data_IF_164762546250
#
_entry.id   IF_164762546250
#
_cell.length_a   1.000
_cell.length_b   1.000
_cell.length_c   1.000
_cell.angle_alpha   90.00
_cell.angle_beta   90.00
_cell.angle_gamma   90.00
#
_symmetry.space_group_name_H-M   'P 1'
#
loop_
_entity.id
_entity.type
_entity.pdbx_description
1 polymer ?
#
# COMPACT_ATOMS: atom_id res chain seq x y z
N UNK A 1 -11.27 5.45 16.67
CA UNK A 1 -11.36 4.62 15.67
C UNK A 1 -12.57 4.08 15.98
N UNK A 2 -13.89 3.93 14.90
CA UNK A 2 -15.28 3.03 15.02
C UNK A 2 -14.75 2.11 14.58
N UNK A 3 -16.04 0.80 15.06
CA UNK A 3 -15.98 -0.15 14.81
C UNK A 3 -17.40 -0.35 14.45
N UNK A 4 -17.43 -1.12 12.92
CA UNK A 4 -18.62 -1.69 12.72
C UNK A 4 -18.63 -2.79 12.01
N UNK A 5 -19.79 -3.40 11.58
CA UNK A 5 -19.66 -4.78 11.13
C UNK A 5 -19.82 -4.64 9.20
N UNK A 6 -19.34 -5.52 9.06
CA UNK A 6 -18.76 -5.35 7.46
C UNK A 6 -19.66 -6.83 6.83
N UNK A 7 -20.66 -6.96 6.58
CA UNK A 7 -21.65 -7.97 6.52
C UNK A 7 -21.81 -8.78 8.00
N UNK A 8 -22.01 -10.32 7.68
CA UNK A 8 -21.90 -11.67 8.94
C UNK A 8 -20.66 -11.66 9.48
N UNK A 9 -19.24 -11.87 8.44
CA UNK A 9 -18.38 -12.58 8.15
C UNK A 9 -16.93 -11.64 8.59
N UNK A 10 -17.41 -10.30 8.85
CA UNK A 10 -16.19 -9.03 9.16
C UNK A 10 -16.81 -8.48 10.27
N UNK A 11 -15.46 -7.45 10.49
CA UNK A 11 -15.53 -6.00 10.84
C UNK A 11 -14.76 -5.02 10.50
N UNK A 12 -15.19 -3.94 10.35
CA UNK A 12 -14.29 -2.87 9.84
C UNK A 12 -13.91 -1.85 10.90
N UNK A 13 -12.42 -1.48 11.45
CA UNK A 13 -12.11 -0.82 12.25
C UNK A 13 -11.49 0.83 11.39
N UNK A 14 -12.16 1.74 11.22
CA UNK A 14 -12.21 2.95 10.65
C UNK A 14 -11.67 4.24 11.62
N UNK A 15 -10.40 4.73 11.36
CA UNK A 15 -10.29 6.04 11.61
C UNK A 15 -10.90 7.39 10.80
N UNK A 16 -11.19 8.71 11.39
CA UNK A 16 -11.32 9.75 10.96
C UNK A 16 -10.34 10.67 10.57
N UNK A 17 -9.34 10.24 10.90
CA UNK A 17 -8.05 10.68 10.60
C UNK A 17 -7.41 10.90 9.15
N UNK A 18 -6.90 12.01 8.45
CA UNK A 18 -6.43 11.91 6.95
C UNK A 18 -5.22 10.72 7.28
N UNK A 19 -5.05 10.15 5.76
CA UNK A 19 -3.87 9.32 5.89
C UNK A 19 -2.52 9.56 6.03
N UNK A 20 -1.77 9.00 7.12
CA UNK A 20 -0.05 9.87 7.37
C UNK A 20 0.49 8.21 7.76
N UNK A 21 1.77 8.37 7.40
CA UNK A 21 3.04 7.55 8.20
C UNK A 21 2.33 7.27 9.57
N UNK A 22 2.26 7.90 10.35
CA UNK A 22 1.87 7.72 11.78
C UNK A 22 0.53 6.75 11.81
N UNK A 23 -0.49 7.20 11.28
CA UNK A 23 -1.38 6.10 10.76
C UNK A 23 -1.76 5.03 10.41
N UNK A 24 -0.85 4.89 9.46
CA UNK A 24 -0.12 3.44 8.68
C UNK A 24 0.60 3.04 9.93
N UNK A 25 1.50 3.01 10.24
CA UNK A 25 2.02 2.76 11.45
C UNK A 25 1.07 2.07 12.86
N UNK A 26 0.51 2.87 13.32
CA UNK A 26 -0.49 2.66 14.10
C UNK A 26 -2.00 1.31 13.87
N UNK A 27 -2.14 1.12 12.70
CA UNK A 27 -3.03 0.14 11.64
C UNK A 27 -2.14 -0.86 11.57
N UNK A 28 -0.96 -0.93 11.24
CA UNK A 28 -0.08 -1.96 11.07
C UNK A 28 0.33 -2.78 12.52
N UNK A 29 0.38 -2.33 13.55
CA UNK A 29 0.96 -2.60 15.15
C UNK A 29 -0.38 -3.23 15.50
N UNK A 30 -1.62 -3.01 15.23
CA UNK A 30 -2.74 -2.98 15.60
C UNK A 30 -2.69 -4.64 14.29
N UNK A 31 -2.82 -4.50 13.97
CA UNK A 31 -2.70 -5.83 12.38
C UNK A 31 -1.97 -6.75 13.16
N UNK A 32 -0.72 -6.55 12.85
CA UNK A 32 0.59 -7.10 13.82
C UNK A 32 0.01 -8.05 14.84
N UNK A 33 -0.46 -7.74 15.99
CA UNK A 33 -1.47 -8.09 17.49
C UNK A 33 -1.93 -9.15 16.70
N UNK A 34 -3.06 -8.54 16.27
CA UNK A 34 -4.43 -9.09 16.10
C UNK A 34 -3.76 -11.09 15.40
N UNK A 35 -3.17 -10.87 13.97
CA UNK A 35 -2.65 -11.78 13.61
C UNK A 35 -1.43 -12.65 14.36
N UNK A 36 -0.66 -12.43 15.50
CA UNK A 36 0.10 -12.64 16.64
C UNK A 36 -1.10 -13.65 17.85
N UNK A 37 -2.19 -12.97 18.05
CA UNK A 37 -3.32 -13.68 18.58
C UNK A 37 -3.21 -15.39 17.99
N UNK A 38 -3.45 -15.66 16.91
CA UNK A 38 -3.09 -17.11 16.21
C UNK A 38 -4.34 -17.51 16.09
N UNK A 39 -5.45 -17.13 16.05
CA UNK A 39 -6.71 -16.87 16.66
C UNK A 39 -7.42 -18.19 15.20
N UNK A 40 -7.77 -19.19 15.31
CA UNK A 40 -8.03 -20.07 14.51
C UNK A 40 -9.25 -19.93 13.59
N UNK A 41 -10.16 -19.14 13.67
CA UNK A 41 -11.52 -18.73 13.63
C UNK A 41 -11.02 -17.22 12.61
N UNK A 42 -9.88 -16.40 12.48
CA UNK A 42 -9.46 -15.46 12.06
C UNK A 42 -9.07 -15.95 10.66
N UNK A 43 -9.53 -15.39 9.12
CA UNK A 43 -8.89 -15.47 8.24
C UNK A 43 -7.67 -14.47 7.40
N UNK A 44 -8.15 -13.54 7.68
CA UNK A 44 -7.63 -12.05 6.76
C UNK A 44 -7.36 -10.29 8.05
N UNK A 45 -6.73 -10.03 7.91
CA UNK A 45 -6.47 -9.34 8.69
C UNK A 45 -6.04 -7.96 7.44
N UNK A 46 -6.76 -7.35 6.99
CA UNK A 46 -6.60 -6.34 5.72
C UNK A 46 -6.63 -4.76 6.00
N UNK A 47 -5.44 -4.26 6.14
CA UNK A 47 -5.16 -3.25 6.36
C UNK A 47 -5.27 -2.61 4.87
N UNK A 48 -6.07 -0.93 4.88
CA UNK A 48 -6.06 0.39 4.00
C UNK A 48 -5.26 1.61 4.94
N UNK A 49 -5.15 2.66 4.17
CA UNK A 49 -4.78 3.56 4.17
C UNK A 49 -5.56 4.15 5.37
N UNK A 50 -6.88 4.46 5.86
CA UNK A 50 -7.21 4.58 6.96
C UNK A 50 -8.21 3.83 8.04
N UNK A 51 -8.21 2.36 7.30
CA UNK A 51 -9.10 1.43 7.94
C UNK A 51 -8.16 0.11 7.98
N UNK A 52 -8.88 -0.54 8.66
CA UNK A 52 -8.29 -2.25 9.17
C UNK A 52 -9.41 -3.29 9.32
N UNK A 53 -9.50 -4.11 8.32
CA UNK A 53 -10.67 -5.16 8.43
C UNK A 53 -10.00 -5.84 8.84
N UNK A 54 -10.96 -7.41 9.46
CA UNK A 54 -10.96 -8.42 9.99
C UNK A 54 -11.91 -9.45 9.61
N UNK A 55 -11.24 -10.21 9.14
CA UNK A 55 -12.46 -11.26 8.21
C UNK A 55 -12.42 -12.43 9.27
N UNK A 56 -13.53 -12.78 9.66
CA UNK A 56 -13.37 -14.18 10.50
C UNK A 56 -14.89 -14.99 10.51
N UNK A 57 -14.75 -16.34 11.05
CA UNK A 57 -16.14 -17.26 10.79
C UNK A 57 -16.55 -17.41 12.09
N UNK A 58 -17.75 -16.75 11.73
CA UNK A 58 -18.79 -16.76 13.18
C UNK A 58 -19.55 -17.98 13.40
N UNK A 59 -19.74 -18.96 12.33
CA UNK A 59 -20.17 -20.33 12.49
C UNK A 59 -19.21 -21.14 13.20
N UNK A 60 -17.80 -20.72 12.95
CA UNK A 60 -16.48 -21.92 13.79
C UNK A 60 -16.72 -21.30 15.00
N UNK A 61 -16.66 -19.79 15.14
CA UNK A 61 -16.48 -19.11 16.51
C UNK A 61 -17.93 -19.99 17.63
N UNK A 62 -18.94 -19.81 16.60
CA UNK A 62 -20.36 -20.25 17.98
C UNK A 62 -20.27 -21.87 18.11
N UNK A 63 -20.22 -22.58 16.70
CA UNK A 63 -20.07 -24.38 17.26
C UNK A 63 -18.66 -24.86 17.19
N UNK A 64 -17.69 -24.42 17.65
CA UNK A 64 -16.27 -24.40 17.72
C UNK A 64 -15.49 -24.09 19.18
N UNK A 65 -15.99 -23.55 19.40
CA UNK A 65 -15.50 -22.23 20.52
C UNK A 65 -16.25 -21.36 21.55
N UNK A 66 -17.45 -21.59 21.77
CA UNK A 66 -18.48 -21.20 22.54
C UNK A 66 -18.76 -19.70 22.43
N UNK A 67 -18.63 -18.77 21.71
CA UNK A 67 -18.53 -17.71 21.11
C UNK A 67 -20.28 -17.24 20.44
N UNK A 68 -21.29 -17.12 21.34
CA UNK A 68 -22.55 -16.85 20.99
C UNK A 68 -22.65 -15.57 20.22
N UNK A 69 -22.45 -14.80 20.41
CA UNK A 69 -22.16 -13.50 20.11
C UNK A 69 -21.26 -12.76 18.91
N UNK A 70 -20.15 -13.31 17.90
CA UNK A 70 -19.10 -13.32 17.26
C UNK A 70 -18.82 -11.64 17.20
N UNK A 71 -19.57 -10.99 16.33
CA UNK A 71 -19.46 -9.64 16.24
C UNK A 71 -19.10 -8.87 17.43
N UNK A 72 -19.58 -8.74 18.74
CA UNK A 72 -19.56 -8.54 19.88
C UNK A 72 -18.41 -8.73 20.26
N UNK A 73 -18.13 -10.26 20.40
CA UNK A 73 -16.45 -10.81 20.91
C UNK A 73 -15.42 -10.15 20.10
N UNK A 74 -15.37 -10.24 18.82
CA UNK A 74 -14.16 -9.55 18.03
C UNK A 74 -14.12 -8.14 18.12
N UNK A 75 -15.34 -7.34 18.28
CA UNK A 75 -15.22 -6.26 18.63
C UNK A 75 -14.50 -5.42 19.48
N UNK A 76 -14.88 -6.61 20.97
CA UNK A 76 -14.42 -5.74 22.26
C UNK A 76 -12.65 -6.18 22.58
N UNK A 77 -12.50 -7.19 21.72
CA UNK A 77 -11.21 -7.78 21.75
C UNK A 77 -10.31 -6.72 20.86
N UNK A 78 -11.05 -6.31 19.61
CA UNK A 78 -10.12 -5.35 18.59
C UNK A 78 -9.85 -3.82 19.98
N UNK A 79 -10.65 -3.53 20.45
CA UNK A 79 -10.88 -2.45 21.70
C UNK A 79 -9.86 -2.54 22.29
N UNK A 80 -9.80 -3.73 22.73
CA UNK A 80 -8.68 -3.79 23.98
C UNK A 80 -7.08 -3.78 23.11
N UNK A 81 -7.36 -4.53 21.96
CA UNK A 81 -5.88 -4.27 21.25
C UNK A 81 -5.86 -2.40 20.97
N UNK A 82 -6.53 -1.88 20.56
CA UNK A 82 -6.19 -0.62 19.95
C UNK A 82 -5.97 0.16 21.48
N UNK A 83 -6.62 -0.24 22.43
CA UNK A 83 -6.57 0.82 23.85
C UNK A 83 -4.82 0.43 24.13
N UNK A 84 -4.72 -0.99 24.30
CA UNK A 84 -3.21 -1.59 24.60
C UNK A 84 -2.28 -0.64 23.48
N UNK A 85 -2.43 -0.56 22.45
CA UNK A 85 -1.07 -0.64 21.37
C UNK A 85 -0.91 1.19 21.79
N UNK A 86 -1.71 1.74 21.21
CA UNK A 86 -2.34 2.81 21.60
C UNK A 86 -0.85 4.12 23.05
N UNK A 87 -1.21 2.80 24.02
CA UNK A 87 -0.29 3.56 24.90
C UNK A 87 1.14 3.33 25.07
N UNK A 88 1.41 2.23 24.68
CA UNK A 88 2.73 1.89 23.96
C UNK A 88 3.34 2.18 22.85
N UNK A 89 2.53 3.11 22.04
CA UNK A 89 3.19 4.06 20.82
C UNK A 89 3.38 5.45 20.68
N UNK A 90 2.69 5.98 22.12
CA UNK A 90 2.90 7.62 22.42
C UNK A 90 4.37 7.74 21.95
N UNK A 91 5.45 7.38 22.10
CA UNK A 91 6.68 7.56 22.30
C UNK A 91 7.74 6.62 21.37
N UNK A 92 7.50 6.28 20.26
CA UNK A 92 8.03 5.54 19.37
C UNK A 92 7.97 6.20 18.10
N UNK A 93 9.43 6.29 18.35
CA UNK A 93 9.98 7.21 16.81
C UNK A 93 10.53 5.21 16.15
N UNK A 94 9.35 5.56 14.95
CA UNK A 94 9.49 4.33 14.20
C UNK A 94 10.90 4.41 12.90
N UNK A 95 12.04 4.12 13.33
CA UNK A 95 13.27 4.04 12.67
C UNK A 95 13.47 2.56 12.06
N UNK A 96 12.76 2.46 10.67
CA UNK A 96 13.02 1.67 9.70
C UNK A 96 13.98 1.77 8.67
N UNK A 97 14.49 0.87 8.24
CA UNK A 97 15.39 1.15 7.41
C UNK A 97 14.63 0.89 5.81
N UNK A 98 14.62 2.59 5.03
CA UNK A 98 13.92 2.14 3.63
C UNK A 98 14.11 0.89 2.84
N UNK A 99 13.29 0.48 2.05
CA UNK A 99 13.80 0.13 0.89
C UNK A 99 14.17 0.79 -0.49
N UNK A 100 15.37 0.46 -0.89
CA UNK A 100 15.45 1.30 -2.04
C UNK A 100 14.91 1.00 -3.44
N UNK A 101 14.76 1.09 -3.85
CA UNK A 101 13.78 1.22 -5.63
C UNK A 101 14.54 1.62 -6.67
N UNK A 102 15.11 1.28 -7.47
CA UNK A 102 15.62 2.14 -8.76
C UNK A 102 14.39 2.16 -9.60
N UNK A 103 14.70 3.37 -10.29
CA UNK A 103 13.64 3.41 -11.68
C UNK A 103 13.84 4.32 -12.50
N UNK A 104 13.44 4.41 -13.91
CA UNK A 104 14.14 5.17 -14.78
C UNK A 104 12.64 5.94 -14.89
N UNK A 105 12.92 7.38 -15.32
CA UNK A 105 11.73 8.19 -15.53
C UNK A 105 11.43 8.62 -17.21
N UNK A 106 10.41 9.11 -17.51
CA UNK A 106 10.25 9.40 -18.63
C UNK A 106 10.48 9.17 -19.56
N UNK A 107 10.50 9.54 -21.39
CA UNK A 107 10.77 8.89 -22.30
C UNK A 107 9.88 7.51 -22.67
N UNK A 108 10.11 7.04 -22.97
CA UNK A 108 9.38 5.35 -23.36
C UNK A 108 8.82 5.19 -21.79
N UNK A 109 9.85 4.91 -20.93
CA UNK A 109 9.09 4.46 -19.80
C UNK A 109 8.21 4.83 -18.64
N UNK A 110 8.35 6.31 -19.01
CA UNK A 110 7.11 7.30 -18.56
C UNK A 110 6.50 8.88 -19.31
N UNK A 111 5.88 7.78 -20.20
CA UNK A 111 5.10 8.89 -21.11
C UNK A 111 4.62 10.13 -20.58
N UNK A 112 3.92 9.89 -19.58
CA UNK A 112 3.48 10.85 -19.20
C UNK A 112 3.92 11.80 -17.84
N UNK A 113 5.63 11.33 -17.86
CA UNK A 113 6.37 12.30 -16.96
C UNK A 113 6.72 13.86 -17.64
N UNK A 114 6.29 13.96 -18.62
CA UNK A 114 6.06 15.30 -19.12
C UNK A 114 4.81 15.92 -18.79
N UNK A 115 4.22 15.49 -18.44
CA UNK A 115 2.22 16.03 -18.05
C UNK A 115 2.65 17.26 -16.79
N UNK A 116 3.53 16.99 -16.10
CA UNK A 116 4.16 17.89 -15.30
C UNK A 116 4.92 19.68 -15.77
N UNK A 117 3.94 20.28 -16.84
CA UNK A 117 4.79 21.26 -17.05
C UNK A 117 5.43 22.79 -16.65
N UNK A 118 4.83 22.64 -15.03
CA UNK A 118 5.00 23.88 -14.09
C UNK A 118 6.39 23.57 -13.36
N UNK A 119 7.02 22.54 -13.59
CA UNK A 119 8.01 22.22 -13.16
C UNK A 119 9.14 21.70 -14.06
N UNK A 120 10.75 21.66 -13.49
CA UNK A 120 11.45 21.64 -14.21
C UNK A 120 12.04 20.45 -14.48
N UNK A 121 12.90 19.07 -15.27
CA UNK A 121 13.05 17.83 -15.22
C UNK A 121 13.89 17.82 -13.94
N UNK A 122 14.68 18.30 -13.30
CA UNK A 122 15.38 18.49 -12.39
C UNK A 122 14.39 18.83 -10.97
N UNK A 123 13.43 19.18 -10.90
CA UNK A 123 12.79 19.33 -9.72
C UNK A 123 11.93 18.28 -10.02
N UNK A 124 10.87 17.45 -11.29
CA UNK A 124 10.62 16.51 -10.78
C UNK A 124 11.23 15.47 -10.21
N UNK A 125 12.41 15.23 -10.55
CA UNK A 125 13.47 14.53 -10.03
C UNK A 125 13.86 14.77 -9.05
N UNK A 126 14.27 15.68 -8.26
CA UNK A 126 14.25 16.45 -6.65
C UNK A 126 13.17 15.60 -6.06
N UNK A 127 11.84 16.31 -6.51
CA UNK A 127 10.80 15.85 -5.45
C UNK A 127 10.67 14.63 -5.77
N UNK A 128 10.62 13.51 -6.54
CA UNK A 128 10.89 12.27 -6.16
C UNK A 128 11.77 11.64 -5.40
N UNK A 129 12.78 11.99 -5.59
CA UNK A 129 14.17 11.33 -4.53
C UNK A 129 14.16 11.67 -3.27
N UNK A 130 14.01 13.63 -3.31
CA UNK A 130 13.94 13.74 -1.76
C UNK A 130 13.24 13.06 -1.07
N UNK A 131 11.73 12.51 -1.26
CA UNK A 131 11.49 11.74 -0.33
C UNK A 131 10.95 9.93 -0.05
N UNK A 132 10.73 10.12 1.31
CA UNK A 132 10.65 9.03 2.10
C UNK A 132 9.32 8.62 1.89
N UNK A 133 8.76 7.48 0.80
CA UNK A 133 6.96 7.35 0.96
C UNK A 133 7.45 6.00 1.85
N UNK A 134 5.96 5.73 1.55
CA UNK A 134 5.12 4.64 2.73
C UNK A 134 4.44 3.81 2.29
N UNK A 135 4.58 2.57 2.29
CA UNK A 135 3.43 1.45 1.43
C UNK A 135 2.21 1.56 2.18
N UNK A 136 0.99 2.40 2.38
CA UNK A 136 -0.12 2.77 3.10
C UNK A 136 -1.68 1.70 2.64
N UNK A 137 -0.97 0.41 1.79
CA UNK A 137 -2.15 0.02 1.01
C UNK A 137 -1.73 -1.34 -0.13
N UNK A 138 -1.93 -2.10 -0.30
CA UNK A 138 -1.71 -3.04 -1.18
C UNK A 138 -2.62 -3.70 -1.75
N UNK A 139 -2.85 -3.21 -3.09
CA UNK A 139 -4.44 -3.74 -3.46
C UNK A 139 -4.42 -3.77 -5.30
N UNK A 140 -5.18 -3.23 -6.12
CA UNK A 140 -5.38 -3.59 -7.75
C UNK A 140 -5.61 -4.91 -8.34
N UNK A 141 -3.78 -4.96 -7.81
CA UNK A 141 -3.31 -6.35 -8.37
C UNK A 141 -2.66 -7.23 -7.35
N UNK A 142 -2.18 -8.42 -7.14
CA UNK A 142 -1.24 -9.02 -6.29
C UNK A 142 -0.10 -8.59 -6.03
N UNK A 143 0.23 -7.88 -4.41
CA UNK A 143 1.51 -7.52 -3.94
C UNK A 143 1.53 -5.88 -4.62
N UNK A 144 0.71 -4.92 -5.24
CA UNK A 144 0.85 -4.29 -5.96
C UNK A 144 1.03 -3.07 -4.86
N UNK A 145 2.10 -2.42 -4.36
CA UNK A 145 2.30 -1.19 -3.30
C UNK A 145 1.38 -0.02 -4.02
N UNK A 146 1.20 0.65 -3.20
CA UNK A 146 0.49 2.35 -2.81
C UNK A 146 1.45 2.57 -2.23
N UNK A 147 2.23 3.84 -2.59
CA UNK A 147 3.25 4.69 -2.17
C UNK A 147 2.78 6.37 -1.38
N UNK A 148 2.47 6.57 -0.39
CA UNK A 148 2.31 7.16 0.20
C UNK A 148 3.12 8.44 0.31
N UNK A 149 2.63 9.53 0.40
CA UNK A 149 4.20 10.85 0.22
C UNK A 149 4.41 11.24 -0.62
N UNK A 150 3.90 11.22 -1.46
CA UNK A 150 4.09 12.14 -2.94
C UNK A 150 3.74 13.66 -2.75
N UNK A 151 4.42 14.26 -3.32
CA UNK A 151 4.10 15.89 -3.50
C UNK A 151 2.75 15.89 -4.42
N UNK A 152 1.81 16.88 -4.14
CA UNK A 152 0.59 17.61 -4.28
C UNK A 152 1.08 18.22 -5.84
N UNK A 153 2.55 18.91 -5.79
CA UNK A 153 3.40 19.29 -7.17
C UNK A 153 3.08 18.34 -8.03
N UNK A 154 3.37 16.80 -7.76
CA UNK A 154 3.05 15.92 -8.93
C UNK A 154 1.92 15.98 -9.27
N UNK A 155 1.02 15.89 -8.25
CA UNK A 155 -0.81 15.83 -8.51
C UNK A 155 -1.06 15.93 -9.90
N UNK A 156 -1.74 14.37 -10.56
CA UNK A 156 -2.73 15.40 -11.81
C UNK A 156 -4.05 14.29 -11.61
N UNK A 157 -5.22 14.74 -12.69
CA UNK A 157 -6.34 14.13 -12.01
C UNK A 157 -6.34 13.07 -12.64
N UNK A 158 -5.91 13.06 -14.20
CA UNK A 158 -6.08 11.27 -14.79
C UNK A 158 -4.79 11.78 -15.92
N UNK A 159 -4.54 10.63 -16.60
CA UNK A 159 -3.89 10.80 -17.98
C UNK A 159 -5.15 10.18 -19.26
N UNK A 160 -4.71 10.25 -20.77
CA UNK A 160 -5.21 9.63 -21.80
C UNK A 160 -4.92 7.61 -21.33
N UNK A 161 -6.17 6.97 -21.34
CA UNK A 161 -6.60 5.73 -21.17
C UNK A 161 -5.43 4.89 -22.31
N UNK A 162 -4.60 4.08 -21.30
CA UNK A 162 -3.26 3.05 -21.83
C UNK A 162 -4.09 1.79 -22.08
N UNK A 163 -4.51 1.12 -23.03
CA UNK A 163 -4.76 -0.03 -23.21
C UNK A 163 -3.77 -1.01 -22.69
N UNK A 164 -2.73 -0.50 -22.77
CA UNK A 164 -1.31 -1.85 -21.90
C UNK A 164 -0.64 -0.76 -21.23
N UNK A 165 -0.61 -1.18 -19.94
CA UNK A 165 0.48 -0.65 -18.68
C UNK A 165 1.64 -2.04 -18.13
N UNK A 166 3.08 -1.80 -18.72
CA UNK A 166 3.54 -2.72 -18.47
C UNK A 166 3.90 -3.21 -17.23
N UNK A 167 4.19 -4.44 -16.25
CA UNK A 167 4.65 -4.75 -15.03
C UNK A 167 5.91 -3.71 -14.65
N UNK A 168 5.73 -3.24 -13.62
CA UNK A 168 6.87 -2.54 -13.32
C UNK A 168 7.11 -1.06 -13.52
N UNK A 169 5.94 -0.47 -14.07
CA UNK A 169 5.26 0.79 -14.02
C UNK A 169 4.99 1.61 -12.94
N UNK A 170 5.47 2.61 -13.04
CA UNK A 170 5.64 3.58 -11.61
C UNK A 170 4.37 4.35 -12.06
N UNK A 171 3.42 4.33 -11.49
CA UNK A 171 2.28 5.08 -11.79
C UNK A 171 1.58 6.29 -10.59
N UNK A 172 0.88 7.45 -10.94
CA UNK A 172 0.51 8.32 -10.01
C UNK A 172 -1.31 7.80 -9.67
N UNK A 173 -1.97 8.17 -8.86
CA UNK A 173 -2.85 7.87 -8.36
C UNK A 173 -3.56 8.60 -7.51
N UNK A 174 -4.21 9.71 -7.65
CA UNK A 174 -4.04 11.18 -6.82
C UNK A 174 -2.82 11.56 -6.67
N UNK A 175 -2.46 11.44 -5.19
CA UNK A 175 -1.13 11.73 -3.98
C UNK A 175 -0.47 10.60 -3.88
N UNK A 176 -0.69 9.32 -4.60
CA UNK A 176 0.22 8.46 -4.47
C UNK A 176 0.92 7.77 -5.60
N UNK A 177 1.53 7.16 -5.42
CA UNK A 177 2.73 6.15 -6.36
C UNK A 177 2.06 5.27 -6.05
N UNK A 178 1.82 4.11 -7.40
CA UNK A 178 1.64 2.67 -7.33
C UNK A 178 2.38 1.84 -8.30
N UNK A 179 2.94 0.69 -7.57
CA UNK A 179 3.72 0.57 -9.14
C UNK A 179 3.10 -1.24 -9.34
N UNK A 180 3.10 -1.27 -10.21
CA UNK A 180 2.34 -2.61 -11.13
C UNK A 180 2.91 -3.49 -11.11
N UNK A 181 2.23 -4.87 -10.34
CA UNK A 181 3.15 -5.84 -10.53
C UNK A 181 2.12 -6.70 -11.35
N UNK A 182 1.49 -6.82 -12.24
CA UNK A 182 1.10 -7.62 -13.30
C UNK A 182 0.93 -6.43 -14.78
N UNK A 183 1.17 -7.21 -15.72
CA UNK A 183 0.14 -5.85 -16.66
C UNK A 183 -0.96 -5.76 -16.29
N UNK A 184 -1.24 -4.39 -16.54
CA UNK A 184 -2.58 -4.15 -16.74
C UNK A 184 -3.22 -2.80 -17.79
N UNK A 185 -4.57 -2.24 -17.74
CA UNK A 185 -4.55 -0.88 -18.52
C UNK A 185 -5.41 0.00 -17.76
N UNK A 186 -5.68 1.44 -17.93
CA UNK A 186 -5.83 2.20 -17.30
C UNK A 186 -5.60 3.53 -17.41
N UNK A 187 -5.94 4.71 -16.98
CA UNK A 187 -5.85 6.01 -17.26
C UNK A 187 -4.92 6.94 -16.08
N UNK A 188 -4.07 6.16 -15.68
CA UNK A 188 -3.14 6.56 -14.51
C UNK A 188 -1.79 7.17 -15.60
N UNK A 189 -1.53 7.97 -14.71
CA UNK A 189 0.02 8.60 -15.85
C UNK A 189 0.93 7.68 -15.06
N UNK A 190 1.30 7.23 -16.19
CA UNK A 190 2.69 6.58 -16.18
C UNK A 190 3.88 7.27 -16.30
N UNK A 191 4.93 7.46 -15.20
CA UNK A 191 5.80 8.73 -14.77
C UNK A 191 7.22 7.76 -14.97
N UNK A 192 7.33 6.36 -14.79
CA UNK A 192 8.69 5.93 -14.99
C UNK A 192 8.32 4.15 -14.97
N UNK A 193 9.45 3.61 -14.99
CA UNK A 193 9.16 1.86 -14.56
C UNK A 193 10.29 1.74 -13.34
N UNK A 194 10.64 0.33 -13.35
CA UNK A 194 11.28 -0.12 -12.12
C UNK A 194 11.54 -1.38 -12.72
N UNK A 195 12.46 -2.54 -13.36
CA UNK A 195 12.95 -3.61 -13.41
C UNK A 195 12.72 -4.70 -11.52
N UNK A 196 12.47 -3.95 -10.50
CA UNK A 196 12.39 -4.37 -9.53
C UNK A 196 11.27 -5.75 -9.63
N UNK A 197 11.21 -7.37 -8.73
CA UNK A 197 10.00 -7.66 -8.86
C UNK A 197 9.43 -7.87 -7.40
N UNK A 198 8.79 -6.80 -7.43
CA UNK A 198 7.79 -6.43 -6.30
C UNK A 198 6.98 -7.40 -6.14
N UNK A 199 6.46 -8.18 -6.75
CA UNK A 199 5.57 -9.42 -6.29
C UNK A 199 6.37 -10.98 -7.29
N UNK A 200 6.45 -11.71 -6.36
CA UNK A 200 7.24 -12.89 -7.39
C UNK A 200 5.83 -14.11 -7.21
N UNK A 201 5.55 -13.93 -8.25
CA UNK A 201 4.18 -15.10 -8.24
C UNK A 201 4.33 -16.48 -7.83
N UNK A 202 5.45 -16.98 -8.00
CA UNK A 202 6.53 -18.56 -8.06
C UNK A 202 6.15 -18.78 -6.65
N UNK A 203 6.85 -17.61 -5.76
CA UNK A 203 6.44 -18.11 -4.65
C UNK A 203 5.50 -17.04 -3.34
N UNK A 204 4.90 -16.30 -4.09
CA UNK A 204 3.83 -15.72 -3.20
C UNK A 204 4.54 -14.89 -2.26
N UNK A 205 5.48 -14.30 -2.97
CA UNK A 205 6.43 -13.26 -1.62
C UNK A 205 6.15 -11.81 -2.44
N UNK A 206 5.86 -10.58 -1.71
CA UNK A 206 5.68 -9.06 -1.89
C UNK A 206 7.47 -8.54 -1.39
N UNK A 207 8.32 -7.94 -1.99
CA UNK A 207 9.37 -7.25 -1.90
C UNK A 207 9.08 -6.28 -0.83
N UNK A 208 7.88 -5.86 -0.93
CA UNK A 208 6.82 -4.26 -0.08
C UNK A 208 6.28 -4.82 0.44
N UNK A 209 6.03 -4.22 1.95
CA UNK A 209 4.77 -4.95 2.83
C UNK A 209 4.14 -3.39 3.35
N UNK A 210 3.11 -3.87 3.88
CA UNK A 210 2.03 -2.82 4.22
C UNK A 210 3.08 -2.25 5.44
N UNK A 211 3.32 -0.53 5.68
CA UNK A 211 3.76 -0.14 6.50
C UNK A 211 5.27 0.23 6.24
N UNK A 212 5.91 -0.58 5.28
CA UNK A 212 7.24 -0.51 4.71
C UNK A 212 7.62 0.84 4.24
N UNK A 213 9.26 1.54 4.72
CA UNK A 213 9.23 2.55 4.04
C UNK A 213 10.16 2.63 2.64
N UNK A 214 10.41 3.49 2.05
CA UNK A 214 10.69 3.11 0.21
C UNK A 214 11.15 4.55 0.03
N UNK A 215 12.67 4.24 -0.84
CA UNK A 215 12.99 5.43 -1.61
C UNK A 215 12.87 5.21 -2.48
N UNK A 216 12.99 5.79 -3.61
CA UNK A 216 13.03 6.00 -4.81
C UNK A 216 14.20 6.54 -5.71
N UNK A 217 15.21 6.26 -6.40
CA UNK A 217 16.19 6.40 -6.79
C UNK A 217 16.38 6.45 -8.17
N UNK A 218 16.53 7.23 -8.94
CA UNK A 218 16.31 7.74 -10.43
C UNK A 218 18.08 7.66 -10.70
N UNK A 219 17.70 6.14 -11.50
CA UNK A 219 18.76 6.15 -12.94
C UNK A 219 18.73 5.81 -14.35
N UNK A 220 19.81 6.53 -14.92
CA UNK A 220 19.53 6.62 -16.50
C UNK A 220 19.54 5.69 -16.83
N UNK A 221 19.78 3.95 -16.53
CA UNK A 221 19.13 3.00 -17.16
C UNK A 221 18.61 1.74 -16.19
N UNK A 222 18.37 0.84 -16.54
CA UNK A 222 17.61 -0.78 -16.26
C UNK A 222 18.38 -1.92 -16.61
N UNK A 223 19.01 -2.71 -15.70
CA UNK A 223 19.20 -4.07 -17.01
C UNK A 223 18.07 -4.48 -17.73
N UNK A 224 18.79 -4.91 -18.90
CA UNK A 224 17.33 -5.45 -19.91
C UNK A 224 17.06 -6.54 -19.24
N UNK A 225 16.91 -7.53 -18.53
CA UNK A 225 16.15 -8.81 -17.34
C UNK A 225 14.94 -8.70 -17.82
N UNK A 226 13.88 -7.46 -17.68
CA UNK A 226 12.74 -6.70 -17.21
C UNK A 226 11.86 -7.39 -18.14
N UNK A 227 12.30 -7.52 -19.48
CA UNK A 227 11.64 -7.68 -20.83
C UNK A 227 10.21 -6.64 -20.89
N UNK A 228 10.86 -5.41 -20.50
CA UNK A 228 9.81 -3.83 -20.42
C UNK A 228 9.55 -4.10 -22.20
N UNK A 229 7.95 -3.40 -22.26
CA UNK A 229 6.97 -3.36 -23.46
C UNK A 229 6.46 -1.97 -23.02
N UNK A 230 6.64 -1.25 -24.08
CA UNK A 230 6.46 0.22 -24.23
C UNK A 230 4.76 0.25 -23.59
N UNK A 231 4.18 1.62 -22.82
CA UNK A 231 2.86 1.38 -22.95
C UNK A 231 2.16 1.41 -24.53
N UNK A 232 0.67 1.39 -24.62
CA UNK A 232 0.03 1.43 -25.78
C UNK A 232 -1.18 2.00 -25.30
#
# INVERSE_FOLDING_TARGET
MRIYPKGDSALTIMSDREPSRQLTHEINEFRLEIINQRMPYIDEVIPSENSLMVVYHPYTMMMKHNIDEPFEYMKELVENIIYQKKQDLKDRVVNKKSIQIDIVVGGLYGPDYNLFTDLTSEEKQQIIESRTYFVSMIGHTPGCPYLSGLSHRLFTSSSNYKQFIPKGSVCIEKDKLFITTTETSGDWPVIGWTNAEIFDRKNTKCLLNFGDDVTLHIVDTLPESGGYKPCQ
#
